data_IF_292935407233
#
_entry.id   IF_292935407233
#
_cell.length_a   1.000
_cell.length_b   1.000
_cell.length_c   1.000
_cell.angle_alpha   90.00
_cell.angle_beta   90.00
_cell.angle_gamma   90.00
#
_symmetry.space_group_name_H-M   'P 1'
#
loop_
_entity.id
_entity.type
_entity.pdbx_description
1 polymer ?
#
# COMPACT_ATOMS: atom_id res chain seq x y z
N UNK A 1 23.49 12.58 26.32
CA UNK A 1 22.54 12.87 25.11
C UNK A 1 21.44 12.06 25.81
N UNK A 2 20.12 13.36 25.64
CA UNK A 2 18.71 13.03 25.86
C UNK A 2 18.24 12.54 25.10
N UNK A 3 17.25 11.43 25.46
CA UNK A 3 16.78 10.86 24.69
C UNK A 3 15.28 11.35 24.45
N UNK A 4 14.99 11.79 23.05
CA UNK A 4 14.39 12.49 22.69
C UNK A 4 12.78 11.54 22.83
N UNK A 5 11.82 12.38 23.46
CA UNK A 5 10.63 11.89 23.56
C UNK A 5 10.11 10.63 22.18
N UNK A 6 9.68 9.86 22.75
CA UNK A 6 8.97 8.71 21.56
C UNK A 6 8.33 9.31 20.29
N UNK A 7 7.57 10.42 20.78
CA UNK A 7 6.22 10.69 20.11
C UNK A 7 6.99 11.65 19.27
N UNK A 8 7.79 12.49 19.52
CA UNK A 8 8.37 13.56 18.85
C UNK A 8 9.43 12.89 17.53
N UNK A 9 9.88 11.94 18.07
CA UNK A 9 11.01 11.09 16.86
C UNK A 9 9.81 10.19 16.02
N UNK A 10 8.38 9.59 16.47
CA UNK A 10 7.46 9.08 15.49
C UNK A 10 6.84 10.24 14.41
N UNK A 11 6.68 11.37 15.12
CA UNK A 11 5.80 12.53 14.40
C UNK A 11 7.12 13.05 12.70
N UNK A 12 7.90 12.91 13.69
CA UNK A 12 9.49 13.32 12.47
C UNK A 12 9.23 12.28 11.21
N UNK A 13 9.33 11.10 11.73
CA UNK A 13 8.80 9.83 10.52
C UNK A 13 8.33 9.93 9.77
N UNK A 14 7.15 10.82 9.85
CA UNK A 14 5.70 10.94 8.81
C UNK A 14 5.99 11.65 7.53
N UNK A 15 7.37 12.46 8.28
CA UNK A 15 8.14 13.64 6.86
C UNK A 15 9.04 12.72 6.28
N UNK A 16 9.74 11.28 6.09
CA UNK A 16 11.23 10.94 5.65
C UNK A 16 10.28 10.93 4.10
N UNK A 17 10.97 11.21 3.21
CA UNK A 17 11.03 11.00 1.67
C UNK A 17 10.86 9.80 1.71
N UNK A 18 11.81 8.75 2.19
CA UNK A 18 10.76 6.97 1.72
C UNK A 18 9.72 6.47 2.49
N UNK A 19 8.97 7.35 2.67
CA UNK A 19 7.29 7.11 3.29
C UNK A 19 6.66 7.77 2.34
N UNK A 20 7.24 8.94 1.78
CA UNK A 20 6.55 9.26 0.54
C UNK A 20 6.74 8.74 -0.53
N UNK A 21 7.92 8.15 -1.46
CA UNK A 21 7.86 7.51 -2.20
C UNK A 21 7.54 6.16 -2.17
N UNK A 22 7.34 5.12 -0.80
CA UNK A 22 6.33 4.09 -0.76
C UNK A 22 4.90 4.59 -1.04
N UNK A 23 4.86 5.30 -0.15
CA UNK A 23 2.89 5.66 -0.64
C UNK A 23 2.70 5.66 -1.62
N UNK A 24 3.36 6.78 -2.10
CA UNK A 24 3.25 7.67 -3.53
C UNK A 24 3.40 6.21 -4.71
N UNK A 25 4.12 5.24 -4.91
CA UNK A 25 4.28 4.09 -5.33
C UNK A 25 2.81 3.02 -5.18
N UNK A 26 2.81 2.88 -3.92
CA UNK A 26 2.01 2.10 -4.31
C UNK A 26 0.51 2.34 -4.43
N UNK A 27 0.27 3.71 -4.15
CA UNK A 27 -0.73 4.87 -4.94
C UNK A 27 -0.73 4.42 -6.12
N UNK A 28 0.10 4.52 -7.11
CA UNK A 28 0.52 4.42 -8.37
C UNK A 28 0.34 2.87 -8.79
N UNK A 29 0.43 1.88 -8.13
CA UNK A 29 0.53 0.31 -8.15
C UNK A 29 -1.37 0.26 -8.64
N UNK A 30 -2.17 0.51 -7.44
CA UNK A 30 -3.11 0.61 -6.75
C UNK A 30 -4.18 0.81 -7.75
N UNK A 31 -3.89 2.22 -8.30
CA UNK A 31 -4.32 2.91 -9.21
C UNK A 31 -4.01 2.38 -10.68
N UNK A 32 -3.33 2.21 -11.16
CA UNK A 32 -2.89 1.23 -12.19
C UNK A 32 -3.42 -0.22 -12.85
N UNK A 33 -3.38 -0.78 -11.23
CA UNK A 33 -4.27 -2.17 -11.53
C UNK A 33 -5.70 -1.84 -11.60
N UNK A 34 -5.81 -0.95 -11.02
CA UNK A 34 -7.74 -0.91 -11.15
C UNK A 34 -7.78 -0.31 -12.41
N UNK A 35 -6.95 0.25 -13.07
CA UNK A 35 -7.10 0.75 -15.01
C UNK A 35 -6.86 -0.60 -15.48
N UNK A 36 -6.02 -1.06 -15.62
CA UNK A 36 -5.94 -2.56 -16.13
C UNK A 36 -7.33 -3.27 -15.66
N UNK A 37 -7.82 -3.76 -14.64
CA UNK A 37 -9.10 -4.11 -14.11
C UNK A 37 -10.26 -3.93 -15.15
N UNK A 38 -10.36 -2.57 -14.48
CA UNK A 38 -11.76 -1.80 -15.05
C UNK A 38 -11.54 -1.28 -17.04
N UNK A 39 -10.56 -0.75 -17.27
CA UNK A 39 -10.51 -0.56 -18.73
C UNK A 39 -9.41 -1.38 -19.45
N UNK A 40 -9.49 -2.90 -19.00
CA UNK A 40 -8.12 -3.12 -19.65
C UNK A 40 -8.60 -4.13 -20.81
N UNK A 41 -9.95 -4.09 -20.92
CA UNK A 41 -10.83 -4.56 -22.02
C UNK A 41 -10.90 -3.69 -23.39
N UNK A 42 -10.85 -2.37 -23.02
CA UNK A 42 -10.36 -1.54 -23.96
C UNK A 42 -9.38 -0.36 -24.40
N UNK A 43 -8.36 -1.10 -23.34
CA UNK A 43 -7.07 -0.68 -23.63
C UNK A 43 -5.89 -1.14 -25.14
N UNK A 44 -5.68 -1.28 -26.02
CA UNK A 44 -4.84 -1.69 -26.93
C UNK A 44 -3.61 -2.45 -26.57
N UNK A 45 -3.26 -3.50 -26.74
CA UNK A 45 -2.10 -3.92 -25.84
C UNK A 45 -2.22 -3.95 -24.50
N UNK A 46 -3.28 -4.77 -24.04
CA UNK A 46 -3.36 -5.24 -22.50
C UNK A 46 -2.16 -4.99 -22.26
N UNK A 47 -1.73 -7.26 -22.65
CA UNK A 47 -0.56 -7.11 -22.32
C UNK A 47 0.76 -6.60 -21.98
N UNK A 48 1.16 -5.52 -22.79
CA UNK A 48 2.13 -4.48 -22.22
C UNK A 48 1.98 -3.52 -21.25
N UNK A 49 0.92 -3.06 -21.45
CA UNK A 49 0.38 -2.29 -20.18
C UNK A 49 0.54 -3.22 -18.41
N UNK A 50 -0.01 -4.52 -19.01
CA UNK A 50 -0.10 -5.30 -17.62
C UNK A 50 1.93 -5.59 -17.43
N UNK A 51 2.37 -5.66 -18.60
CA UNK A 51 4.00 -5.79 -17.93
C UNK A 51 4.72 -4.49 -17.56
N UNK A 52 4.21 -3.03 -18.11
CA UNK A 52 4.78 -2.03 -17.90
C UNK A 52 4.27 -1.60 -16.15
N UNK A 53 2.98 -2.16 -15.94
CA UNK A 53 2.66 -1.91 -14.46
C UNK A 53 3.37 -2.71 -13.70
N UNK A 54 3.63 -4.54 -13.77
CA UNK A 54 4.38 -5.28 -12.93
C UNK A 54 5.87 -4.73 -12.76
N UNK A 55 6.48 -4.07 -13.77
CA UNK A 55 7.75 -3.59 -14.09
C UNK A 55 7.51 -2.00 -13.04
N UNK A 56 6.94 -1.26 -13.16
CA UNK A 56 6.95 -0.11 -12.74
C UNK A 56 6.49 -0.41 -10.95
N UNK A 57 5.47 -1.46 -10.80
CA UNK A 57 5.29 -2.21 -9.36
C UNK A 57 6.57 -2.85 -8.15
N UNK A 58 7.34 -3.36 -9.21
CA UNK A 58 8.74 -4.48 -8.88
C UNK A 58 9.55 -2.89 -8.17
N UNK A 59 9.71 -1.80 -9.50
CA UNK A 59 10.64 -0.52 -8.76
C UNK A 59 10.15 0.14 -7.63
N UNK A 60 8.88 0.18 -7.49
CA UNK A 60 8.50 0.49 -6.09
C UNK A 60 8.45 -0.08 -5.09
N UNK A 61 8.68 -1.61 -5.18
CA UNK A 61 8.89 -2.62 -4.16
C UNK A 61 10.03 -2.19 -3.83
N UNK A 62 11.32 -2.04 -4.15
CA UNK A 62 12.90 -1.63 -3.75
C UNK A 62 12.52 -0.50 -2.32
N UNK A 63 12.67 0.47 -2.63
CA UNK A 63 12.18 1.67 -1.48
C UNK A 63 10.93 0.91 -0.50
N UNK A 64 9.81 0.36 -0.83
CA UNK A 64 9.05 -0.84 0.27
C UNK A 64 9.96 -1.46 0.56
N UNK A 65 10.42 -2.41 0.49
CA UNK A 65 11.21 -3.52 1.37
C UNK A 65 12.72 -2.82 2.25
N UNK A 66 13.03 -1.76 1.44
CA UNK A 66 13.83 -1.01 2.27
C UNK A 66 13.34 -0.60 3.75
N UNK A 67 11.89 0.19 3.54
CA UNK A 67 11.41 0.96 4.34
C UNK A 67 10.75 -0.04 5.68
N UNK A 68 10.64 -1.76 4.93
CA UNK A 68 9.55 -2.39 5.64
C UNK A 68 11.23 -3.47 6.55
N UNK A 69 12.23 -3.94 6.26
CA UNK A 69 13.25 -4.05 6.75
C UNK A 69 13.51 -3.43 8.03
N UNK A 70 13.62 -1.85 7.73
CA UNK A 70 14.05 -0.90 8.80
C UNK A 70 13.00 -0.98 9.52
N UNK A 71 11.64 -0.88 9.54
CA UNK A 71 10.59 -0.87 10.14
C UNK A 71 10.51 -2.03 10.76
N UNK A 72 10.90 -3.63 10.73
CA UNK A 72 10.63 -4.31 11.24
C UNK A 72 12.27 -4.74 12.31
N UNK A 73 13.30 -4.45 12.06
CA UNK A 73 14.30 -3.69 12.66
C UNK A 73 14.04 -3.41 14.13
N UNK A 74 13.15 -1.98 14.03
CA UNK A 74 12.90 -1.36 14.93
C UNK A 74 11.83 -1.61 16.08
N UNK A 75 10.97 -2.40 15.06
CA UNK A 75 9.59 -2.67 16.12
C UNK A 75 9.29 -4.33 16.34
N UNK A 76 10.51 -5.07 15.77
CA UNK A 76 10.34 -6.50 16.44
C UNK A 76 9.80 -7.14 17.51
N UNK A 77 10.67 -6.09 18.11
CA UNK A 77 10.10 -6.41 20.13
C UNK A 77 8.58 -6.52 20.54
N UNK A 78 7.77 -5.58 19.63
CA UNK A 78 6.66 -5.05 20.11
C UNK A 78 5.60 -6.43 19.54
N UNK A 79 5.96 -7.37 18.86
CA UNK A 79 5.03 -8.68 17.49
C UNK A 79 3.53 -8.94 19.04
N UNK A 80 3.56 -8.62 20.07
CA UNK A 80 1.74 -8.62 20.60
C UNK A 80 1.34 -7.51 20.40
N UNK A 81 1.24 -6.53 19.77
CA UNK A 81 0.70 -5.25 19.59
C UNK A 81 -0.18 -5.34 18.83
N UNK A 82 -1.51 -4.96 18.48
CA UNK A 82 -2.73 -5.37 17.49
C UNK A 82 -1.93 -4.64 16.02
N UNK A 83 -1.25 -3.04 16.09
CA UNK A 83 -1.39 -2.56 15.44
C UNK A 83 0.51 -3.57 14.41
N UNK A 84 1.18 -4.11 14.97
CA UNK A 84 1.95 -4.74 14.48
C UNK A 84 1.49 -5.97 13.92
N UNK A 85 0.28 -6.93 14.04
CA UNK A 85 -0.07 -7.68 13.87
C UNK A 85 -0.83 -7.12 12.58
N UNK A 86 -1.66 -6.65 12.31
CA UNK A 86 -2.48 -5.66 11.15
C UNK A 86 -1.14 -5.63 10.13
N UNK A 87 0.17 -5.02 10.74
CA UNK A 87 0.95 -4.41 9.81
C UNK A 87 1.35 -6.00 8.45
N UNK A 88 1.91 -7.06 10.12
CA UNK A 88 2.12 -8.25 9.03
C UNK A 88 1.65 -8.88 8.66
N UNK A 89 0.07 -8.61 8.43
CA UNK A 89 -0.75 -9.68 7.59
C UNK A 89 -0.86 -8.64 6.67
N UNK A 90 -0.80 -7.06 6.59
CA UNK A 90 -0.50 -6.36 5.14
C UNK A 90 0.52 -6.73 4.50
N UNK A 91 1.76 -6.80 4.92
CA UNK A 91 2.99 -7.25 4.64
C UNK A 91 2.72 -9.12 3.70
N UNK A 92 2.22 -9.88 4.38
CA UNK A 92 1.76 -11.11 3.68
C UNK A 92 0.69 -10.84 2.74
N UNK A 93 -0.08 -10.10 2.59
CA UNK A 93 -0.90 -10.21 1.02
C UNK A 93 -0.24 -8.94 0.74
N UNK A 94 0.56 -8.42 0.37
CA UNK A 94 1.79 -8.07 -0.59
C UNK A 94 2.47 -8.84 -1.00
N UNK A 95 3.15 -9.71 -0.49
CA UNK A 95 3.86 -10.78 -0.84
C UNK A 95 3.06 -11.54 -1.49
N UNK A 96 1.30 -12.07 -1.12
CA UNK A 96 0.30 -12.58 -2.29
C UNK A 96 0.34 -12.23 -3.55
N UNK A 97 0.36 -10.83 -3.83
CA UNK A 97 0.00 -9.69 -4.66
C UNK A 97 0.98 -9.45 -6.12
N UNK A 98 2.48 -9.89 -5.28
CA UNK A 98 3.60 -9.95 -6.01
C UNK A 98 3.79 -11.54 -6.64
N UNK A 99 3.92 -12.64 -6.03
CA UNK A 99 3.62 -13.76 -6.32
C UNK A 99 2.53 -14.16 -7.16
N UNK A 100 1.41 -13.51 -7.48
CA UNK A 100 -0.05 -13.94 -8.23
C UNK A 100 0.39 -12.82 -9.30
N UNK A 101 1.00 -11.71 -9.47
CA UNK A 101 1.31 -10.75 -10.25
C UNK A 101 2.46 -11.29 -11.28
N UNK A 102 3.40 -11.98 -10.45
CA UNK A 102 4.73 -12.51 -11.17
C UNK A 102 3.69 -13.25 -12.28
N UNK A 103 3.26 -14.42 -11.92
CA UNK A 103 1.91 -15.43 -12.19
C UNK A 103 1.50 -14.84 -13.44
N UNK A 104 1.08 -13.36 -13.24
CA UNK A 104 0.14 -12.96 -14.50
C UNK A 104 1.02 -12.53 -15.58
N UNK A 105 2.47 -11.86 -15.07
CA UNK A 105 3.33 -11.84 -16.42
C UNK A 105 4.08 -13.34 -17.21
N UNK A 106 3.90 -13.89 -16.56
CA UNK A 106 4.73 -15.77 -16.85
C UNK A 106 3.53 -15.90 -18.21
N UNK A 107 3.89 -16.69 -19.13
CA UNK A 107 2.84 -17.47 -20.34
C UNK A 107 2.40 -18.26 -19.66
N UNK A 108 1.20 -17.48 -18.31
CA UNK A 108 -0.18 -18.74 -18.18
C UNK A 108 -1.51 -18.89 -18.71
N UNK A 109 -1.14 -17.79 -19.58
CA UNK A 109 -2.22 -17.73 -20.95
C UNK A 109 -2.24 -18.69 -21.65
N UNK A 110 -1.51 -19.21 -21.45
CA UNK A 110 -1.43 -21.21 -22.58
C UNK A 110 -2.54 -21.78 -22.02
N UNK A 111 -2.51 -22.00 -20.48
CA UNK A 111 -3.06 -22.73 -19.33
C UNK A 111 -4.80 -22.34 -19.35
N UNK A 112 -6.23 -22.73 -20.36
CA UNK A 112 -7.88 -22.27 -20.17
C UNK A 112 -7.66 -22.68 -18.46
N UNK A 113 -8.17 -20.96 -17.51
CA UNK A 113 -8.97 -21.36 -16.90
C UNK A 113 -7.83 -21.01 -15.57
N UNK A 114 -6.52 -21.17 -15.54
CA UNK A 114 -5.89 -20.74 -14.42
C UNK A 114 -5.64 -19.42 -14.29
N UNK A 115 -5.41 -18.73 -15.44
CA UNK A 115 -5.20 -17.83 -15.35
C UNK A 115 -6.21 -16.30 -14.77
N UNK A 116 -7.13 -16.90 -14.92
CA UNK A 116 -8.60 -15.88 -14.54
C UNK A 116 -8.67 -16.32 -12.73
N UNK A 117 -8.01 -17.57 -12.39
CA UNK A 117 -8.03 -18.19 -10.91
C UNK A 117 -7.07 -16.66 -10.13
N UNK A 118 -5.30 -17.41 -10.98
CA UNK A 118 -4.61 -16.22 -10.28
C UNK A 118 -5.17 -14.68 -10.58
N UNK A 119 -5.53 -14.05 -11.67
CA UNK A 119 -6.21 -12.93 -11.65
C UNK A 119 -7.33 -12.32 -10.79
N UNK A 120 -7.96 -13.26 -10.16
CA UNK A 120 -9.19 -12.93 -9.34
C UNK A 120 -8.55 -12.89 -7.64
N UNK A 121 -7.14 -14.55 -7.49
CA UNK A 121 -6.09 -14.26 -6.46
C UNK A 121 -5.25 -12.59 -6.41
N UNK A 122 -4.69 -12.76 -7.17
CA UNK A 122 -4.07 -11.28 -7.51
C UNK A 122 -4.87 -9.96 -7.01
N UNK A 123 -6.20 -9.71 -7.39
CA UNK A 123 -6.89 -9.27 -7.09
C UNK A 123 -7.44 -8.56 -5.60
N UNK A 124 -7.44 -10.11 -5.27
CA UNK A 124 -8.18 -10.21 -3.78
C UNK A 124 -7.10 -9.91 -2.88
N UNK A 125 -5.54 -10.26 -2.81
CA UNK A 125 -4.74 -10.12 -2.35
C UNK A 125 -4.28 -8.39 -2.37
N UNK A 126 -4.73 -7.84 -3.50
CA UNK A 126 -4.30 -6.28 -3.41
C UNK A 126 -5.07 -5.57 -3.00
N UNK A 127 -6.54 -5.94 -2.98
CA UNK A 127 -7.36 -5.18 -2.49
C UNK A 127 -7.69 -5.54 -0.71
N UNK A 128 -7.18 -6.91 0.08
CA UNK A 128 -6.65 -7.04 1.51
C UNK A 128 -5.87 -6.20 2.03
N UNK A 129 -4.55 -5.95 0.92
CA UNK A 129 -3.78 -5.45 1.19
C UNK A 129 -3.71 -4.00 1.37
N UNK A 130 -4.70 -3.52 0.57
CA UNK A 130 -4.98 -2.22 0.13
C UNK A 130 -6.00 -1.49 1.67
N UNK A 131 -7.08 -2.61 2.08
CA UNK A 131 -7.65 -2.07 3.73
C UNK A 131 -6.66 -2.46 4.84
N UNK A 132 -5.65 -3.25 5.05
CA UNK A 132 -5.05 -3.65 5.88
C UNK A 132 -3.98 -2.53 6.27
N UNK A 133 -3.56 -2.19 4.85
CA UNK A 133 -2.51 -0.96 5.13
C UNK A 133 -2.92 0.18 5.73
N UNK A 134 -4.49 1.04 5.15
CA UNK A 134 -5.12 2.05 5.50
C UNK A 134 -5.36 1.74 6.91
N UNK A 135 -5.91 0.17 7.09
CA UNK A 135 -6.19 0.36 8.80
C UNK A 135 -4.72 0.29 9.41
N UNK A 136 -3.34 -0.22 9.17
CA UNK A 136 -2.38 -0.24 9.51
C UNK A 136 -1.80 1.24 10.42
N UNK A 137 -2.35 2.09 8.84
CA UNK A 137 -1.53 3.51 8.78
C UNK A 137 -2.72 4.40 9.85
N UNK A 138 -3.66 3.56 9.70
CA UNK A 138 -5.09 5.07 10.70
C UNK A 138 -4.09 4.38 11.88
N UNK A 139 -4.63 3.34 12.46
CA UNK A 139 -3.95 2.98 13.73
C UNK A 139 -2.01 3.56 14.36
N UNK A 140 -1.57 3.89 13.74
CA UNK A 140 -0.27 4.51 13.33
C UNK A 140 -0.42 5.78 13.46
N UNK A 141 -1.30 6.36 13.24
CA UNK A 141 -1.72 7.59 13.16
C UNK A 141 -2.50 8.00 14.38
N UNK A 142 -3.43 7.39 14.60
CA UNK A 142 -3.92 7.57 16.28
C UNK A 142 -3.04 7.24 17.27
N UNK A 143 -2.27 6.42 17.17
CA UNK A 143 -1.02 5.77 18.28
C UNK A 143 0.44 7.32 18.47
N UNK A 144 0.32 8.00 17.20
CA UNK A 144 1.38 9.04 16.28
C UNK A 144 0.63 10.39 17.69
N UNK A 145 -0.46 10.55 17.44
CA UNK A 145 -1.53 11.54 18.20
C UNK A 145 -1.78 11.24 19.84
N UNK A 146 -2.04 10.50 19.81
CA UNK A 146 -1.53 9.88 21.67
C UNK A 146 -0.46 9.79 22.05
N UNK A 147 0.85 9.61 21.99
CA UNK A 147 1.57 9.85 22.24
C UNK A 147 2.57 11.18 22.12
N UNK A 148 1.72 12.12 21.00
CA UNK A 148 2.55 13.67 20.90
C UNK A 148 3.10 14.27 22.11
N UNK A 149 3.96 14.52 22.75
CA UNK A 149 3.93 15.60 23.75
C UNK A 149 3.32 17.42 23.29
N UNK A 150 3.19 17.49 24.31
CA UNK A 150 2.14 18.87 24.46
C UNK A 150 2.83 19.91 23.63
N UNK A 151 2.18 20.61 22.59
CA UNK A 151 2.71 21.33 21.94
C UNK A 151 3.41 20.67 20.26
N UNK A 152 3.48 19.69 20.11
CA UNK A 152 3.26 19.54 18.75
C UNK A 152 2.57 18.38 17.77
N UNK A 153 0.94 18.71 18.90
CA UNK A 153 -0.06 18.17 18.53
C UNK A 153 -1.33 18.41 17.01
N UNK A 154 -0.44 19.97 16.80
CA UNK A 154 -0.73 20.37 15.99
C UNK A 154 -0.35 19.74 14.43
N UNK A 155 1.42 19.30 14.73
CA UNK A 155 1.87 18.91 13.54
C UNK A 155 1.28 17.39 13.34
N UNK A 156 0.77 16.64 14.62
CA UNK A 156 0.51 15.41 14.36
C UNK A 156 -0.65 15.16 13.81
N UNK A 157 -1.82 15.95 14.30
CA UNK A 157 -2.81 16.22 13.62
C UNK A 157 -2.84 16.40 12.15
N UNK A 158 -2.53 17.71 11.54
CA UNK A 158 -2.26 17.57 10.19
C UNK A 158 -1.38 16.54 9.24
N UNK A 159 -0.63 15.63 9.87
CA UNK A 159 -0.02 14.71 9.20
C UNK A 159 -1.52 13.39 9.41
N UNK A 160 -2.16 13.23 10.52
CA UNK A 160 -3.27 12.10 10.27
C UNK A 160 -3.92 12.71 9.08
N UNK A 161 -4.37 14.13 8.90
CA UNK A 161 -5.47 14.72 8.24
C UNK A 161 -5.16 14.93 6.88
N UNK A 162 -3.53 14.89 6.61
CA UNK A 162 -3.10 14.15 5.61
C UNK A 162 -3.30 13.01 4.75
N UNK A 163 -3.18 11.81 5.57
CA UNK A 163 -3.38 10.63 5.57
C UNK A 163 -4.87 10.16 5.02
N UNK A 164 -5.98 10.70 6.03
CA UNK A 164 -6.95 10.27 5.73
C UNK A 164 -7.95 11.17 4.35
N UNK A 165 -6.93 12.43 4.15
CA UNK A 165 -7.13 13.04 2.74
C UNK A 165 -7.34 12.12 1.66
N UNK A 166 -5.92 11.25 1.85
CA UNK A 166 -5.24 10.79 0.72
C UNK A 166 -6.54 9.23 0.49
N UNK A 167 -6.11 8.82 1.54
CA UNK A 167 -7.31 7.58 1.62
C UNK A 167 -8.65 7.68 1.47
N UNK A 168 -9.41 8.98 1.45
CA UNK A 168 -10.71 9.05 0.97
C UNK A 168 -10.81 9.54 -0.83
N UNK A 169 -9.38 10.35 -1.54
CA UNK A 169 -9.61 10.89 -2.44
C UNK A 169 -8.94 9.28 -3.27
N UNK A 170 -8.24 8.43 -3.03
CA UNK A 170 -7.98 7.31 -3.20
C UNK A 170 -8.81 6.33 -3.32
N UNK A 171 -9.93 6.28 -2.80
CA UNK A 171 -11.64 5.48 -2.38
C UNK A 171 -12.13 5.99 -3.38
N UNK A 172 -12.18 7.20 -3.48
CA UNK A 172 -13.08 7.99 -4.26
C UNK A 172 -12.63 8.16 -5.82
N UNK A 173 -11.14 7.87 -6.08
CA UNK A 173 -10.90 7.72 -7.61
C UNK A 173 -11.35 6.01 -8.40
N UNK A 174 -10.85 5.04 -7.44
CA UNK A 174 -10.81 3.40 -7.36
C UNK A 174 -12.75 3.15 -7.60
N UNK A 175 -13.84 4.22 -7.09
CA UNK A 175 -15.14 3.78 -7.03
C UNK A 175 -15.23 5.06 -8.56
N UNK A 176 -15.04 5.76 -8.60
CA UNK A 176 -15.48 7.05 -10.00
C UNK A 176 -14.95 5.97 -11.11
N UNK A 177 -13.29 5.23 -11.22
CA UNK A 177 -13.06 4.31 -11.97
C UNK A 177 -13.98 3.35 -12.50
N UNK A 178 -14.62 2.51 -11.57
CA UNK A 178 -15.05 1.26 -11.25
C UNK A 178 -16.51 1.51 -12.23
N UNK A 179 -16.96 2.82 -11.45
CA UNK A 179 -18.61 3.38 -12.21
C UNK A 179 -18.52 3.83 -13.55
N UNK A 180 -17.65 4.40 -13.98
CA UNK A 180 -17.39 5.08 -15.46
C UNK A 180 -17.16 3.65 -16.61
N UNK A 181 -16.26 2.48 -15.50
CA UNK A 181 -15.96 1.69 -16.35
C UNK A 181 -17.37 0.40 -16.46
N UNK A 182 -18.39 0.38 -15.99
CA UNK A 182 -19.71 -0.10 -15.73
C UNK A 182 -20.43 0.54 -16.66
N UNK A 183 -20.50 1.69 -17.25
CA UNK A 183 -21.62 2.58 -18.15
C UNK A 183 -20.93 2.24 -19.63
#
# INVERSE_FOLDING_TARGET
>A
MALEPEGAAQARRWRSPLIGVTLGGLVFSLLSGCVLLFAGAYLERRDYWGMVHWVAALAVMAPYAVYQLRHYLRVRQYVRQTHYRVGLHAFLSMCGTVVTGLALVWPLQRVPGLYGVVDLAHMFFGFVFAILVSAHLTLVALLTVARAPAGEDGVARTAVRRLLWMAAMLTSAAFALAFWAGR
#
